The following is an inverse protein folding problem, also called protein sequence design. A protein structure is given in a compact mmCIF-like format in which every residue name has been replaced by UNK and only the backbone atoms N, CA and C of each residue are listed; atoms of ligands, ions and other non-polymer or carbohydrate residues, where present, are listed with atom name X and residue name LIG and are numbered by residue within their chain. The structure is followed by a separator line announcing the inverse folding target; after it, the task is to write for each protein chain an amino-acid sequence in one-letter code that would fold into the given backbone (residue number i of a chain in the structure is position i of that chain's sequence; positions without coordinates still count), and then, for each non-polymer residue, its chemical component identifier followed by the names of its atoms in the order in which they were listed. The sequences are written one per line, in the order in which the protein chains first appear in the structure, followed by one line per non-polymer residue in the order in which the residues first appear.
data_IF_112450060803
#
_entry.id   IF_112450060803
#
_cell.length_a   1.000
_cell.length_b   1.000
_cell.length_c   1.000
_cell.angle_alpha   90.00
_cell.angle_beta   90.00
_cell.angle_gamma   90.00
#
_symmetry.space_group_name_H-M   'P 1'
#
loop_
_entity.id
_entity.type
_entity.pdbx_description
1 polymer ?
#
# COMPACT_ATOMS: atom_id res chain seq x y z
N UNK A 1 -5.54 -16.32 -9.43
CA UNK A 1 -5.46 -15.09 -9.00
C UNK A 1 -4.23 -14.85 -9.07
N UNK A 2 -3.49 -14.11 -9.41
CA UNK A 2 -2.22 -13.16 -9.95
C UNK A 2 -1.19 -12.58 -8.87
N UNK A 3 0.00 -12.75 -8.25
CA UNK A 3 0.51 -11.90 -7.23
C UNK A 3 0.92 -10.24 -8.02
N UNK A 4 0.77 -9.42 -7.39
CA UNK A 4 0.99 -8.12 -7.80
C UNK A 4 1.13 -7.51 -6.29
N UNK A 5 1.59 -6.17 -7.13
CA UNK A 5 1.54 -4.42 -5.93
C UNK A 5 1.02 -3.24 -6.87
N UNK A 6 0.74 -2.62 -5.78
CA UNK A 6 0.30 -1.50 -6.38
C UNK A 6 1.82 -0.36 -6.39
N UNK A 7 2.42 0.49 -7.42
CA UNK A 7 3.60 1.17 -7.67
C UNK A 7 3.00 2.45 -7.73
N UNK A 8 3.53 2.95 -6.00
CA UNK A 8 3.06 4.44 -5.94
C UNK A 8 4.22 5.24 -6.42
N UNK A 9 4.48 6.04 -7.67
CA UNK A 9 5.43 7.05 -8.04
C UNK A 9 5.47 8.20 -6.42
N UNK A 10 6.65 8.07 -6.12
CA UNK A 10 7.52 9.59 -5.73
C UNK A 10 8.36 9.92 -6.62
N UNK A 11 9.01 11.31 -6.00
CA UNK A 11 10.02 12.32 -6.65
C UNK A 11 11.09 11.11 -6.75
N UNK A 12 11.67 11.13 -7.57
CA UNK A 12 12.71 10.47 -8.33
C UNK A 12 12.58 8.91 -7.81
N UNK A 13 11.52 8.26 -7.82
CA UNK A 13 11.39 6.74 -7.51
C UNK A 13 9.58 5.66 -7.63
N UNK A 14 10.15 4.83 -7.23
CA UNK A 14 9.04 3.88 -7.82
C UNK A 14 8.93 3.41 -6.00
N UNK A 15 7.72 3.23 -5.38
CA UNK A 15 7.81 2.40 -4.31
C UNK A 15 6.47 1.34 -4.36
N UNK A 16 6.05 0.21 -3.29
CA UNK A 16 5.36 -0.60 -2.99
C UNK A 16 4.22 0.60 -2.54
N UNK A 17 3.10 -0.40 -2.87
CA UNK A 17 2.08 0.33 -1.93
C UNK A 17 1.92 0.25 -0.76
N UNK A 18 1.49 0.90 0.54
CA UNK A 18 1.42 0.53 1.92
C UNK A 18 0.03 1.02 2.40
N UNK A 19 -0.62 0.19 3.36
CA UNK A 19 -1.96 0.12 3.99
C UNK A 19 -1.37 0.85 5.14
N UNK A 20 -2.20 2.25 6.00
CA UNK A 20 -1.76 2.82 7.44
C UNK A 20 -3.77 2.76 7.72
N UNK A 21 -2.88 2.73 9.36
CA UNK A 21 -4.33 2.17 9.83
C UNK A 21 -5.19 3.64 10.45
N UNK A 22 -6.29 3.89 10.07
CA UNK A 22 -7.31 5.26 10.50
C UNK A 22 -7.15 6.40 9.68
N UNK A 23 -7.48 7.39 9.73
CA UNK A 23 -8.09 8.62 8.88
C UNK A 23 -6.57 9.42 9.09
N UNK A 24 -6.45 9.73 7.80
CA UNK A 24 -5.10 10.42 7.40
C UNK A 24 -5.05 11.74 8.30
N UNK A 25 -3.40 12.01 9.03
CA UNK A 25 -4.11 12.97 9.65
C UNK A 25 -2.85 14.03 9.00
N UNK A 26 -3.17 14.98 8.70
CA UNK A 26 -2.33 16.37 8.43
C UNK A 26 -1.04 16.17 9.49
N UNK A 27 0.32 16.26 8.63
CA UNK A 27 1.55 16.87 9.60
C UNK A 27 1.96 18.42 8.47
N UNK A 28 2.49 19.11 9.68
CA UNK A 28 2.72 20.83 9.01
C UNK A 28 4.13 20.25 8.35
N UNK A 29 4.99 19.78 8.70
CA UNK A 29 6.65 19.45 8.06
C UNK A 29 6.37 18.46 6.62
N UNK A 30 5.33 17.47 7.03
CA UNK A 30 5.53 16.51 5.97
C UNK A 30 4.48 15.88 5.16
N UNK A 31 3.67 16.69 5.61
CA UNK A 31 1.91 16.71 4.08
C UNK A 31 0.98 15.80 5.16
N UNK A 32 1.49 14.77 5.33
CA UNK A 32 0.62 13.29 6.28
C UNK A 32 1.36 13.42 7.31
N UNK A 33 0.74 13.09 8.96
CA UNK A 33 1.50 12.42 10.20
C UNK A 33 0.60 10.84 9.77
N UNK A 34 2.36 9.92 9.53
CA UNK A 34 1.87 8.43 9.27
C UNK A 34 3.25 7.93 10.23
N UNK A 35 2.75 7.01 11.05
CA UNK A 35 3.15 6.02 11.45
C UNK A 35 3.86 4.73 10.39
N UNK A 36 5.11 4.61 10.74
CA UNK A 36 5.74 3.84 10.00
C UNK A 36 5.90 2.55 10.33
N UNK A 37 5.60 2.21 11.80
CA UNK A 37 5.99 0.74 12.53
C UNK A 37 4.61 0.30 12.04
N UNK A 38 3.59 1.19 11.94
CA UNK A 38 1.96 0.47 11.75
C UNK A 38 1.42 0.40 10.23
N UNK A 39 2.54 0.30 9.62
CA UNK A 39 2.27 0.34 7.75
C UNK A 39 2.08 -1.35 7.75
N UNK A 40 1.28 -1.79 6.52
CA UNK A 40 1.60 -2.89 6.29
C UNK A 40 1.72 -2.76 4.59
N UNK A 41 2.37 -3.63 4.10
CA UNK A 41 2.49 -3.88 2.40
C UNK A 41 1.10 -4.32 1.82
N UNK A 42 1.02 -3.66 0.90
CA UNK A 42 -0.31 -4.12 0.03
C UNK A 42 0.11 -5.13 -1.13
N UNK A 43 -0.78 -6.59 -0.80
CA UNK A 43 -0.60 -7.17 -1.83
C UNK A 43 -1.62 -6.78 -2.53
N UNK A 44 -1.93 -6.89 -4.53
CA UNK A 44 -2.80 -7.09 -4.85
C UNK A 44 -2.90 -8.75 -5.45
N UNK A 45 -3.87 -8.88 -5.76
CA UNK A 45 -4.35 -10.27 -6.61
C UNK A 45 -5.05 -9.91 -7.95
N UNK A 46 -4.61 -9.83 -8.91
CA UNK A 46 -5.54 -10.22 -10.28
C UNK A 46 -6.21 -11.36 -10.84
N UNK A 47 -7.49 -11.01 -11.36
CA UNK A 47 -8.12 -12.15 -12.16
C UNK A 47 -7.42 -12.05 -12.98
N UNK A 48 -7.00 -12.97 -13.74
CA UNK A 48 -6.84 -13.14 -15.13
C UNK A 48 -7.75 -13.51 -16.02
N UNK A 49 -8.80 -13.54 -16.34
CA UNK A 49 -9.77 -13.49 -16.93
C UNK A 49 -11.11 -12.43 -17.11
N UNK A 50 -10.72 -11.80 -15.71
CA UNK A 50 -11.56 -10.53 -15.70
C UNK A 50 -11.36 -9.18 -15.33
N UNK A 51 -9.66 -9.38 -14.68
CA UNK A 51 -8.94 -8.43 -14.50
C UNK A 51 -9.45 -7.99 -13.18
N UNK A 52 -10.38 -8.09 -12.19
CA UNK A 52 -10.56 -7.83 -10.93
C UNK A 52 -9.22 -8.13 -10.14
N UNK A 53 -9.25 -6.66 -9.22
CA UNK A 53 -8.33 -6.75 -8.55
C UNK A 53 -8.60 -6.70 -6.97
N UNK A 54 -8.09 -7.68 -6.30
CA UNK A 54 -8.49 -7.24 -4.51
C UNK A 54 -6.64 -7.38 -4.05
N UNK A 55 -6.85 -6.68 -2.62
CA UNK A 55 -5.68 -5.86 -2.27
C UNK A 55 -5.71 -6.22 -0.49
N UNK A 56 -4.79 -6.80 -0.25
CA UNK A 56 -4.66 -7.35 1.10
C UNK A 56 -3.28 -6.68 1.69
N UNK A 57 -3.22 -6.38 3.37
CA UNK A 57 -2.43 -5.87 3.94
C UNK A 57 -2.36 -6.86 4.95
N UNK A 58 -1.57 -7.81 4.94
CA UNK A 58 -1.20 -8.64 6.07
C UNK A 58 0.20 -8.21 6.85
N UNK A 59 0.07 -8.69 8.24
CA UNK A 59 1.28 -8.57 9.16
C UNK A 59 2.69 -9.46 8.32
N UNK A 60 3.96 -8.64 8.37
CA UNK A 60 5.13 -9.27 7.75
C UNK A 60 5.35 -10.64 8.22
N UNK A 61 6.06 -11.45 7.91
CA UNK A 61 6.52 -12.90 8.24
C UNK A 61 5.18 -14.12 8.19
N UNK A 62 3.82 -13.81 7.35
CA UNK A 62 3.20 -14.63 7.51
C UNK A 62 3.49 -16.12 6.41
#
# INVERSE_FOLDING_TARGET
MEPGYGLDNTHGGALRGHWAPGEPEKSWWTGLKVDKAARMPITIFRCPECGRLESYAWPEGR
#
